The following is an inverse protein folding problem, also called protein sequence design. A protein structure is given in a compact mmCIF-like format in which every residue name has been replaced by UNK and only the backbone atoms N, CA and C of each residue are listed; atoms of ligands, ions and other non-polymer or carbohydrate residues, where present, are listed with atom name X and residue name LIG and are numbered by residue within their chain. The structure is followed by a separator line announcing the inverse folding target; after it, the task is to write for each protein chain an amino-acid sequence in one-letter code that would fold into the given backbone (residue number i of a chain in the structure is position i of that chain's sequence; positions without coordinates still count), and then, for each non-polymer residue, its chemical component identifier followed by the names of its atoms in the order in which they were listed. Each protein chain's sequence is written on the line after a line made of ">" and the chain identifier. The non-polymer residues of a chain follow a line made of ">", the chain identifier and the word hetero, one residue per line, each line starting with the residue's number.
data_IF_409397117467
#
_entry.id   IF_409397117467
#
_cell.length_a   1.000
_cell.length_b   1.000
_cell.length_c   1.000
_cell.angle_alpha   90.00
_cell.angle_beta   90.00
_cell.angle_gamma   90.00
#
_symmetry.space_group_name_H-M   'P 1'
#
loop_
_entity.id
_entity.type
_entity.pdbx_description
1 polymer ?
#
# COMPACT_ATOMS: atom_id res chain seq x y z
N UNK A 1 -9.20 10.79 20.93
CA UNK A 1 -9.05 11.67 19.25
C UNK A 1 -10.33 10.66 18.46
N UNK A 2 -10.82 10.92 17.10
CA UNK A 2 -11.82 9.96 16.24
C UNK A 2 -10.61 9.64 15.06
N UNK A 3 -10.19 8.03 15.51
CA UNK A 3 -9.22 7.51 14.60
C UNK A 3 -9.52 7.18 13.21
N UNK A 4 -10.65 7.34 13.18
CA UNK A 4 -12.08 6.67 12.36
C UNK A 4 -11.94 8.38 11.17
N UNK A 5 -12.24 9.43 11.82
CA UNK A 5 -11.97 10.16 10.79
C UNK A 5 -10.62 10.26 10.43
N UNK A 6 -9.30 10.19 11.19
CA UNK A 6 -8.34 10.56 11.03
C UNK A 6 -7.46 9.89 9.68
N UNK A 7 -8.01 8.36 9.93
CA UNK A 7 -7.91 7.13 8.53
C UNK A 7 -8.36 7.57 7.13
N UNK A 8 -9.81 8.30 7.23
CA UNK A 8 -10.20 8.52 5.98
C UNK A 8 -9.51 9.74 5.52
N UNK A 9 -9.29 10.97 6.89
CA UNK A 9 -8.73 11.85 6.20
C UNK A 9 -7.20 11.60 5.26
N UNK A 10 -6.24 10.44 6.08
CA UNK A 10 -4.76 10.03 5.84
C UNK A 10 -5.18 9.17 4.42
N UNK A 11 -6.01 8.61 4.28
CA UNK A 11 -6.53 7.77 2.65
C UNK A 11 -6.63 9.06 1.54
N UNK A 12 -7.74 10.00 2.05
CA UNK A 12 -7.80 10.93 0.78
C UNK A 12 -6.72 11.84 0.64
N UNK A 13 -5.83 11.86 1.65
CA UNK A 13 -4.93 12.54 1.19
C UNK A 13 -3.74 11.91 0.33
N UNK A 14 -3.48 10.62 0.88
CA UNK A 14 -2.27 10.00 0.35
C UNK A 14 -3.05 9.61 -1.28
N UNK A 15 -4.66 9.47 -1.39
CA UNK A 15 -5.12 9.61 -2.62
C UNK A 15 -4.73 10.34 -3.63
N UNK A 16 -4.87 11.92 -3.16
CA UNK A 16 -4.79 12.75 -3.85
C UNK A 16 -2.90 13.28 -4.35
N UNK A 17 -2.25 12.61 -3.70
CA UNK A 17 -1.00 12.70 -3.98
C UNK A 17 -0.61 11.58 -4.84
N UNK A 18 -1.23 10.17 -5.27
CA UNK A 18 -1.00 9.31 -5.99
C UNK A 18 -1.99 9.21 -7.04
N UNK A 19 -1.11 9.74 -8.15
CA UNK A 19 -2.17 9.73 -9.62
C UNK A 19 -2.44 8.52 -10.22
N UNK A 20 -1.74 7.34 -10.12
CA UNK A 20 -2.32 5.90 -10.58
C UNK A 20 -2.21 5.03 -9.35
N UNK A 21 -2.62 5.53 -8.07
CA UNK A 21 -3.39 4.75 -6.75
C UNK A 21 -1.93 4.59 -5.88
N UNK A 22 -2.42 4.01 -5.47
CA UNK A 22 -1.92 2.94 -3.75
C UNK A 22 -2.18 1.73 -3.91
N UNK A 23 -1.56 0.80 -3.07
CA UNK A 23 -1.79 -0.29 -2.02
C UNK A 23 -0.98 -0.26 -0.70
N UNK A 24 -1.92 -0.39 0.25
CA UNK A 24 -1.50 -0.39 1.70
C UNK A 24 -1.48 -1.47 2.73
N UNK A 25 -1.01 -2.59 3.05
CA UNK A 25 -0.83 -3.60 3.62
C UNK A 25 -0.37 -3.21 4.96
N UNK A 26 -1.52 -2.99 6.05
CA UNK A 26 -0.82 -2.83 7.18
C UNK A 26 -1.10 -4.07 7.90
N UNK A 27 0.06 -4.27 8.93
CA UNK A 27 0.07 -5.21 10.29
C UNK A 27 0.22 -6.57 9.55
N UNK A 28 1.15 -6.54 8.47
CA UNK A 28 1.44 -7.92 7.41
C UNK A 28 2.06 -9.10 8.72
N UNK A 29 1.47 -10.09 8.67
CA UNK A 29 1.67 -11.55 9.19
C UNK A 29 2.04 -12.09 7.99
N UNK A 30 3.62 -12.37 8.09
CA UNK A 30 3.85 -13.57 6.95
C UNK A 30 3.66 -12.56 5.37
N UNK A 31 2.00 -13.32 5.05
CA UNK A 31 1.95 -12.40 3.87
C UNK A 31 0.51 -12.20 4.06
N UNK A 32 -0.07 -12.25 4.76
CA UNK A 32 -1.29 -11.51 4.99
C UNK A 32 -1.52 -10.37 5.67
N UNK A 33 -1.96 -9.26 5.24
CA UNK A 33 -1.93 -7.87 6.05
C UNK A 33 -3.55 -7.89 6.94
N UNK A 34 -3.41 -7.15 8.14
CA UNK A 34 -4.48 -6.85 8.91
C UNK A 34 -5.82 -6.09 7.87
N UNK A 35 -5.18 -4.96 7.47
CA UNK A 35 -6.06 -3.94 6.82
C UNK A 35 -4.98 -3.53 5.30
N UNK A 36 -5.82 -3.97 4.61
CA UNK A 36 -5.74 -3.84 2.88
C UNK A 36 -6.32 -2.63 2.04
N UNK A 37 -6.04 -1.12 1.73
CA UNK A 37 -6.19 -0.74 1.49
C UNK A 37 -6.08 -0.52 -0.08
N UNK A 38 -6.52 -0.11 -1.41
CA UNK A 38 -5.94 -0.49 -2.40
C UNK A 38 -7.20 0.64 -3.88
N UNK A 39 -6.32 1.47 -4.57
CA UNK A 39 -6.61 2.34 -5.59
C UNK A 39 -6.07 2.26 -6.62
N UNK A 40 -5.64 1.06 -6.69
CA UNK A 40 -5.17 0.72 -8.43
C UNK A 40 -6.21 0.47 -9.39
N UNK A 41 -5.95 0.57 -10.63
CA UNK A 41 -6.81 0.64 -11.72
C UNK A 41 -7.60 -1.25 -11.69
N UNK A 42 -9.26 -1.22 -12.08
CA UNK A 42 -9.54 -2.23 -12.15
C UNK A 42 -9.09 -3.75 -12.72
N UNK A 43 -8.54 -3.01 -13.53
CA UNK A 43 -7.94 -4.39 -14.57
C UNK A 43 -6.48 -4.83 -13.87
N UNK A 44 -5.76 -3.86 -13.44
CA UNK A 44 -4.70 -4.20 -13.03
C UNK A 44 -4.67 -5.09 -11.49
N UNK A 45 -5.30 -4.58 -10.66
CA UNK A 45 -5.78 -5.60 -9.38
C UNK A 45 -6.36 -7.10 -9.65
N UNK A 46 -6.75 -7.10 -10.65
CA UNK A 46 -7.43 -8.41 -10.99
C UNK A 46 -6.26 -9.09 -11.39
N UNK A 47 -5.64 -8.54 -12.16
CA UNK A 47 -4.38 -9.46 -13.31
C UNK A 47 -3.31 -10.13 -12.07
N UNK A 48 -2.85 -8.91 -11.34
CA UNK A 48 -2.10 -9.28 -10.08
C UNK A 48 -2.26 -10.11 -9.09
N UNK A 49 -3.89 -10.53 -9.28
CA UNK A 49 -4.45 -11.47 -7.91
C UNK A 49 -4.79 -12.57 -8.63
N UNK A 50 -5.21 -12.68 -9.78
CA UNK A 50 -5.00 -13.98 -10.70
C UNK A 50 -3.96 -14.69 -10.98
N UNK A 51 -2.51 -13.67 -11.35
CA UNK A 51 -1.27 -14.68 -11.46
C UNK A 51 -0.66 -14.65 -10.34
N UNK A 52 -1.18 -14.43 -8.80
CA UNK A 52 -0.34 -14.44 -7.53
C UNK A 52 0.79 -13.15 -7.59
N UNK A 53 0.85 -12.53 -8.34
CA UNK A 53 2.09 -12.02 -8.13
C UNK A 53 2.49 -11.23 -6.68
N UNK A 54 2.22 -11.23 -5.57
CA UNK A 54 1.98 -10.87 -4.21
C UNK A 54 3.37 -11.59 -3.60
N UNK A 55 3.71 -12.84 -4.29
CA UNK A 55 4.74 -13.67 -3.78
C UNK A 55 6.50 -13.78 -4.62
N UNK A 56 5.80 -13.13 -5.66
CA UNK A 56 6.68 -12.64 -6.39
C UNK A 56 7.79 -11.45 -6.68
N UNK A 57 6.65 -10.54 -6.52
CA UNK A 57 6.85 -9.06 -6.42
C UNK A 57 8.05 -8.55 -5.93
N UNK A 58 8.46 -8.03 -6.53
CA UNK A 58 9.86 -7.53 -6.02
C UNK A 58 9.93 -6.29 -4.79
N UNK A 59 8.85 -5.40 -4.87
CA UNK A 59 8.18 -4.57 -4.00
C UNK A 59 8.07 -5.24 -2.81
N UNK A 60 7.09 -6.26 -2.62
CA UNK A 60 6.71 -6.99 -1.29
C UNK A 60 7.82 -7.50 -1.18
N UNK A 61 8.97 -8.46 -1.92
CA UNK A 61 9.99 -9.04 -0.75
C UNK A 61 11.21 -7.89 -0.27
N UNK A 62 11.06 -6.75 -0.89
CA UNK A 62 11.87 -5.75 -0.48
C UNK A 62 11.43 -5.03 1.18
N UNK A 63 10.45 -4.82 0.89
CA UNK A 63 9.35 -4.28 1.87
C UNK A 63 9.40 -5.43 3.03
N UNK A 64 9.12 -6.67 2.97
CA UNK A 64 9.23 -7.84 4.02
C UNK A 64 10.82 -7.62 4.88
N UNK A 65 11.77 -7.28 4.10
CA UNK A 65 12.99 -7.25 4.31
C UNK A 65 13.64 -6.22 5.36
N UNK A 66 13.55 -5.16 4.15
CA UNK A 66 14.03 -3.47 4.55
C UNK A 66 12.86 -2.77 5.32
N UNK A 67 13.44 -1.22 6.35
CA UNK A 67 12.71 -0.53 6.19
C UNK A 67 12.73 0.81 5.97
N UNK A 68 12.15 1.86 5.50
CA UNK A 68 12.27 2.92 5.17
C UNK A 68 11.05 3.16 3.53
N UNK A 69 12.01 3.38 2.19
CA UNK A 69 11.62 3.69 0.84
C UNK A 69 12.30 2.99 -0.04
N UNK A 70 12.27 2.44 -1.04
CA UNK A 70 12.65 2.22 -2.31
C UNK A 70 11.89 2.68 -3.52
N UNK A 71 13.09 3.54 -4.84
CA UNK A 71 11.93 3.41 -5.79
C UNK A 71 11.82 2.38 -6.96
N UNK A 72 11.10 2.04 -7.81
CA UNK A 72 10.50 0.97 -8.50
C UNK A 72 11.70 0.58 -9.44
N UNK A 73 12.23 1.61 -9.39
CA UNK A 73 13.45 1.60 -10.60
C UNK A 73 15.09 1.09 -10.32
N UNK A 74 14.62 0.82 -9.03
CA UNK A 74 16.06 0.27 -8.40
C UNK A 74 15.89 -1.65 -7.66
N UNK A 75 14.86 -1.79 -8.04
CA UNK A 75 13.95 -2.78 -8.07
C UNK A 75 14.03 -3.98 -9.11
N UNK A 76 13.94 -3.11 -10.42
CA UNK A 76 14.04 -3.68 -11.68
C UNK A 76 14.82 -5.17 -12.23
N UNK A 77 15.98 -4.95 -11.43
CA UNK A 77 16.96 -5.93 -11.49
C UNK A 77 16.98 -7.56 -10.80
N UNK A 78 15.68 -7.55 -9.55
CA UNK A 78 15.25 -8.11 -8.97
C UNK A 78 13.83 -8.76 -9.37
N UNK A 79 13.25 -8.55 -10.51
CA UNK A 79 11.69 -8.78 -10.89
C UNK A 79 11.70 -9.85 -11.63
N UNK A 80 11.71 -11.28 -11.62
CA UNK A 80 11.70 -12.17 -12.82
C UNK A 80 10.66 -12.34 -13.42
N UNK A 81 9.46 -12.09 -12.39
CA UNK A 81 8.50 -12.11 -12.44
C UNK A 81 7.46 -10.71 -13.44
N UNK A 82 8.54 -9.85 -13.98
CA UNK A 82 8.03 -8.72 -14.74
C UNK A 82 7.17 -8.07 -14.04
N UNK A 83 6.79 -8.01 -13.13
CA UNK A 83 5.00 -6.88 -11.93
C UNK A 83 5.65 -5.87 -12.48
N UNK A 84 7.10 -5.01 -12.24
CA UNK A 84 6.89 -3.52 -12.63
C UNK A 84 6.41 -3.41 -14.09
N UNK A 85 7.28 -4.07 -14.52
CA UNK A 85 6.98 -4.29 -16.30
C UNK A 85 5.33 -4.00 -16.84
N UNK A 86 4.87 -5.36 -15.66
CA UNK A 86 3.25 -5.82 -16.18
C UNK A 86 2.24 -4.30 -15.28
N UNK A 87 3.31 -3.81 -14.39
CA UNK A 87 2.12 -2.44 -13.91
C UNK A 87 2.14 -1.34 -14.97
N UNK A 88 3.58 -1.28 -15.56
CA UNK A 88 3.35 -0.39 -16.73
C UNK A 88 2.80 -0.47 -18.12
N UNK A 89 2.33 -1.62 -18.34
CA UNK A 89 1.31 -1.84 -19.23
C UNK A 89 0.19 -1.58 -18.95
N UNK A 90 -0.32 -1.42 -17.75
CA UNK A 90 -1.38 -0.97 -17.27
C UNK A 90 -1.62 0.11 -16.82
N UNK A 91 -0.54 1.20 -17.22
CA UNK A 91 -0.45 3.14 -16.87
C UNK A 91 0.01 3.19 -15.61
N UNK A 92 1.04 2.21 -14.81
CA UNK A 92 1.32 2.88 -13.51
C UNK A 92 2.63 2.60 -13.85
N UNK A 93 3.33 3.67 -14.13
CA UNK A 93 4.61 4.10 -14.77
C UNK A 93 5.65 4.02 -13.52
N UNK A 94 5.34 5.52 -12.48
CA UNK A 94 6.22 5.12 -11.74
C UNK A 94 5.89 5.13 -10.50
N UNK A 95 6.38 4.71 -9.61
CA UNK A 95 6.35 4.27 -8.12
C UNK A 95 7.48 3.96 -7.40
N UNK A 96 7.19 4.08 -6.03
CA UNK A 96 8.14 3.77 -4.64
C UNK A 96 7.23 2.49 -3.78
N UNK A 97 8.57 2.05 -3.36
CA UNK A 97 7.50 0.95 -1.95
C UNK A 97 8.20 1.15 -0.78
N UNK A 98 7.11 1.12 0.17
CA UNK A 98 7.59 1.71 1.36
C UNK A 98 7.46 0.85 2.51
N UNK A 99 8.22 0.79 3.58
CA UNK A 99 7.66 0.13 4.62
C UNK A 99 8.09 0.31 6.30
N UNK A 100 7.34 0.05 6.50
CA UNK A 100 7.48 0.82 8.48
C UNK A 100 7.10 -0.79 9.22
N UNK A 101 8.72 -0.88 10.01
CA UNK A 101 8.26 -2.19 11.10
C UNK A 101 8.47 -1.12 12.54
N UNK A 102 7.71 -1.78 13.17
CA UNK A 102 7.78 -1.05 14.57
C UNK A 102 6.99 -1.68 15.39
N UNK A 103 7.65 -1.85 16.53
CA UNK A 103 6.58 -2.78 17.72
C UNK A 103 6.14 -4.13 17.24
N UNK A 104 7.17 -4.93 17.05
CA UNK A 104 7.08 -6.23 16.03
C UNK A 104 6.24 -6.29 15.20
N UNK A 105 5.19 -5.23 14.66
CA UNK A 105 4.39 -4.94 13.26
C UNK A 105 4.94 -4.65 12.34
N UNK A 106 5.09 -5.03 11.17
CA UNK A 106 5.28 -4.58 9.57
C UNK A 106 4.06 -4.04 8.97
N UNK A 107 4.01 -2.94 8.45
CA UNK A 107 3.31 -2.01 7.14
C UNK A 107 4.26 -2.41 5.97
N UNK A 108 3.40 -2.53 4.66
CA UNK A 108 3.92 -2.60 3.56
C UNK A 108 3.27 -1.49 2.29
N UNK A 109 4.06 -0.52 1.69
CA UNK A 109 3.13 0.44 1.31
C UNK A 109 3.50 0.27 -0.66
N UNK A 110 2.62 0.47 -1.19
CA UNK A 110 3.58 1.08 -2.85
C UNK A 110 2.50 2.12 -3.08
N UNK A 111 2.88 3.27 -4.14
CA UNK A 111 2.68 4.26 -4.01
C UNK A 111 2.83 4.59 -5.59
N UNK A 112 1.40 5.26 -6.70
CA UNK A 112 2.43 5.60 -8.18
C UNK A 112 1.63 6.37 -8.86
N UNK A 113 2.26 7.00 -9.85
CA UNK A 113 2.13 8.36 -10.43
C UNK A 113 1.85 7.87 -11.80
N UNK A 114 1.27 8.14 -12.69
CA UNK A 114 1.28 8.20 -13.95
C UNK A 114 1.73 9.75 -14.80
N UNK A 115 1.96 10.48 -13.58
CA UNK A 115 2.37 12.43 -14.62
C UNK A 115 4.17 12.25 -13.95
N UNK A 116 4.86 11.53 -13.54
CA UNK A 116 6.10 11.17 -13.54
C UNK A 116 6.60 10.72 -12.07
N UNK A 117 8.26 10.50 -11.80
CA UNK A 117 8.77 10.06 -10.51
C UNK A 117 8.05 10.96 -9.66
N UNK A 118 7.63 11.05 -8.21
CA UNK A 118 7.22 11.46 -7.20
C UNK A 118 8.97 12.41 -6.76
N UNK A 119 8.58 13.49 -6.58
CA UNK A 119 9.98 13.93 -5.47
C UNK A 119 10.07 14.08 -4.19
N UNK A 120 11.13 14.21 -3.60
CA UNK A 120 11.56 13.31 -2.55
C UNK A 120 10.84 14.25 -1.13
N UNK A 121 10.21 15.27 -1.43
CA UNK A 121 8.93 16.19 -0.38
C UNK A 121 7.63 15.28 -0.35
N UNK A 122 7.31 15.14 -1.75
CA UNK A 122 6.23 14.34 -1.86
C UNK A 122 6.22 12.69 -1.11
N UNK A 123 7.46 11.84 -1.62
CA UNK A 123 7.77 10.94 -0.83
C UNK A 123 7.57 10.72 0.45
N UNK A 124 8.40 11.86 1.09
CA UNK A 124 8.63 11.86 2.22
C UNK A 124 6.73 12.48 3.22
N UNK A 125 6.22 12.69 2.57
CA UNK A 125 4.90 13.54 3.20
C UNK A 125 4.13 11.68 2.55
N UNK A 126 4.04 11.31 2.09
CA UNK A 126 3.58 9.62 1.99
C UNK A 126 3.87 8.86 3.37
N UNK A 127 5.41 8.95 3.01
CA UNK A 127 5.89 8.07 4.41
C UNK A 127 5.83 8.71 5.68
N UNK A 128 4.99 10.12 5.75
CA UNK A 128 5.01 10.37 7.12
C UNK A 128 3.34 9.96 7.22
N UNK A 129 2.40 10.19 6.51
CA UNK A 129 1.35 9.98 6.21
C UNK A 129 1.18 8.23 6.70
N UNK A 130 2.24 7.15 5.65
CA UNK A 130 1.75 6.02 6.35
C UNK A 130 2.40 5.53 7.35
N UNK A 131 3.83 5.76 8.02
CA UNK A 131 4.13 5.66 9.41
C UNK A 131 2.34 6.53 10.70
N UNK A 132 1.99 7.45 10.38
CA UNK A 132 0.70 7.53 10.75
C UNK A 132 0.13 6.82 10.95
N UNK A 133 -0.33 6.66 9.86
CA UNK A 133 -1.79 5.37 9.58
C UNK A 133 -1.45 3.98 10.10
N UNK A 134 0.21 3.38 9.75
CA UNK A 134 0.85 2.42 11.36
C UNK A 134 0.31 2.53 12.29
N UNK A 135 0.83 3.48 12.98
CA UNK A 135 0.70 3.95 14.58
C UNK A 135 -1.46 3.82 14.38
N UNK A 136 -1.80 4.44 14.36
CA UNK A 136 -2.94 4.42 14.56
C UNK A 136 -4.11 3.62 14.56
N UNK A 137 -3.33 2.34 13.64
CA UNK A 137 -4.27 1.43 13.28
C UNK A 137 -4.03 -0.02 13.70
N UNK A 138 -2.76 0.46 14.65
CA UNK A 138 -1.59 -0.55 15.33
C UNK A 138 -2.54 -1.16 16.69
N UNK A 139 -4.03 -1.17 16.46
CA UNK A 139 -4.64 -1.35 17.98
C UNK A 139 -5.23 -2.75 18.33
N UNK A 140 -4.73 -3.45 19.57
CA UNK A 140 -5.12 -4.32 20.28
C UNK A 140 -6.15 -4.94 19.58
N UNK A 141 -6.48 -6.37 19.51
CA UNK A 141 -8.08 -6.74 19.22
C UNK A 141 -9.20 -6.89 19.88
N UNK A 142 -8.62 -5.79 21.55
CA UNK A 142 -9.81 -6.27 22.36
C UNK A 142 -10.12 -4.49 22.22
N UNK A 143 -9.62 -3.91 21.72
CA UNK A 143 -9.46 -2.68 21.96
C UNK A 143 -10.06 -1.58 20.46
N UNK A 144 -11.71 -1.43 20.76
CA UNK A 144 -12.27 -0.23 19.91
C UNK A 144 -13.20 -1.42 18.71
N UNK A 145 -14.12 -1.69 18.54
CA UNK A 145 -15.54 -2.29 18.30
C UNK A 145 -15.47 -1.63 16.45
N UNK A 146 -15.77 -0.24 17.16
CA UNK A 146 -15.93 0.78 15.59
C UNK A 146 -15.01 1.05 15.43
N UNK A 147 -12.89 1.15 15.10
CA UNK A 147 -12.71 1.17 14.64
C UNK A 147 -12.20 0.05 13.52
N UNK A 148 -11.96 -1.03 14.39
CA UNK A 148 -11.98 -2.02 13.55
C UNK A 148 -13.00 -2.81 12.60
N UNK A 149 -13.98 -2.25 12.49
CA UNK A 149 -15.45 -2.32 12.05
C UNK A 149 -15.00 -1.73 10.77
N UNK A 150 -14.70 -0.35 11.13
CA UNK A 150 -14.39 0.75 9.83
C UNK A 150 -13.15 0.19 8.79
N UNK A 151 -11.99 -0.06 9.93
CA UNK A 151 -11.14 -0.33 8.85
C UNK A 151 -11.34 -1.67 8.15
N UNK A 152 -12.52 -2.76 8.48
CA UNK A 152 -12.74 -4.20 7.79
C UNK A 152 -13.57 -3.32 6.93
N UNK A 153 -14.50 -2.37 7.00
CA UNK A 153 -15.85 -1.70 5.89
C UNK A 153 -14.64 -1.25 4.56
N UNK A 154 -13.60 -0.54 5.36
CA UNK A 154 -13.02 0.25 4.20
C UNK A 154 -12.26 -0.91 3.07
N UNK A 155 -11.45 -1.42 3.97
CA UNK A 155 -10.71 -2.54 3.41
C UNK A 155 -11.26 -3.84 2.16
N UNK A 156 -12.56 -3.85 2.73
CA UNK A 156 -13.25 -4.58 1.53
C UNK A 156 -13.69 -3.32 0.68
N UNK A 157 -14.07 -1.86 0.47
CA UNK A 157 -14.90 -1.17 -0.28
C UNK A 157 -13.38 -0.77 -1.41
N UNK A 158 -12.16 -0.83 -0.75
CA UNK A 158 -11.13 -0.44 -1.31
C UNK A 158 -10.36 -1.64 -1.81
N UNK A 159 -10.42 -2.78 -1.47
CA UNK A 159 -10.16 -4.08 -1.95
C UNK A 159 -11.00 -4.91 -3.18
N UNK A 160 -11.90 -4.64 -3.06
CA UNK A 160 -13.12 -5.31 -3.74
C UNK A 160 -14.01 -4.61 -5.13
N UNK A 161 -13.57 -3.28 -5.25
CA UNK A 161 -14.33 -2.25 -6.37
C UNK A 161 -14.32 -2.90 -7.70
N UNK A 162 -13.57 -4.09 -7.81
CA UNK A 162 -13.56 -4.47 -9.51
C UNK A 162 -14.51 -6.03 -9.26
N UNK A 163 -15.15 -6.45 -8.18
CA UNK A 163 -16.38 -7.44 -8.25
C UNK A 163 -17.76 -6.70 -8.33
N UNK A 164 -17.78 -5.86 -8.87
CA UNK A 164 -19.04 -4.82 -9.47
C UNK A 164 -18.91 -4.94 -10.91
#
# INVERSE_FOLDING_TARGET
>A
MNHTREVHDILAEMQGLCTAGFAVALHVIFTTPRFLFQTYDPVWAKVYSEKGLVMRDPTVKWALQNDGMIDWQDLEDDDPAEVIRQAREHGIEYGFAASVCQNDSRSIGSFTSKDGAFSEEVKQSLMTLFRRLHEITNVDEDTEDTLSDLLKRLSVELTHAWQK
#
